data_IF_692500985259
#
_entry.id   IF_692500985259
#
_cell.length_a   1.000
_cell.length_b   1.000
_cell.length_c   1.000
_cell.angle_alpha   90.00
_cell.angle_beta   90.00
_cell.angle_gamma   90.00
#
_symmetry.space_group_name_H-M   'P 1'
#
loop_
_entity.id
_entity.type
_entity.pdbx_description
1 polymer ?
#
# COMPACT_ATOMS: atom_id res chain seq x y z
N UNK A 1 -61.98 -26.14 7.00
CA UNK A 1 -61.06 -25.57 8.01
C UNK A 1 -60.07 -24.90 7.11
N UNK A 2 -60.00 -23.46 6.85
CA UNK A 2 -59.62 -22.50 5.63
C UNK A 2 -58.23 -22.98 6.26
N UNK A 3 -56.88 -23.16 5.10
CA UNK A 3 -55.32 -23.09 5.34
C UNK A 3 -55.16 -21.75 4.72
N UNK A 4 -54.40 -20.77 5.31
CA UNK A 4 -54.03 -20.00 4.63
C UNK A 4 -52.37 -19.81 4.77
N UNK A 5 -51.51 -20.58 3.67
CA UNK A 5 -50.56 -20.40 3.65
C UNK A 5 -50.16 -18.58 3.03
N UNK A 6 -49.10 -18.12 3.50
CA UNK A 6 -48.60 -16.80 3.29
C UNK A 6 -47.41 -16.85 2.76
N UNK A 7 -46.79 -16.70 1.82
CA UNK A 7 -45.80 -17.09 1.33
C UNK A 7 -45.04 -15.65 1.46
N UNK A 8 -44.30 -15.45 2.35
CA UNK A 8 -43.27 -14.10 1.99
C UNK A 8 -42.41 -14.31 0.99
N UNK A 9 -42.57 -13.21 0.08
CA UNK A 9 -41.79 -13.15 -0.89
C UNK A 9 -40.16 -13.59 -0.48
N UNK A 10 -38.98 -14.05 -0.76
CA UNK A 10 -37.79 -14.02 -0.54
C UNK A 10 -37.22 -12.75 0.03
N UNK A 11 -37.22 -11.99 1.38
CA UNK A 11 -36.44 -11.16 1.46
C UNK A 11 -35.18 -11.00 0.50
N UNK A 12 -35.54 -9.72 -0.18
CA UNK A 12 -34.07 -9.70 -0.91
C UNK A 12 -33.04 -9.53 0.18
N UNK A 13 -31.92 -10.23 -0.12
CA UNK A 13 -30.37 -10.24 0.57
C UNK A 13 -29.76 -8.94 1.33
N UNK A 14 -30.46 -7.96 2.23
CA UNK A 14 -29.84 -6.86 2.50
C UNK A 14 -28.88 -7.18 3.09
N UNK A 15 -27.91 -8.12 2.63
CA UNK A 15 -26.38 -8.72 3.27
C UNK A 15 -25.56 -8.47 1.70
N UNK A 16 -26.07 -8.69 0.82
CA UNK A 16 -26.07 -7.67 -1.03
C UNK A 16 -25.20 -6.54 -0.51
N UNK A 17 -25.60 -5.29 0.36
CA UNK A 17 -24.95 -3.76 0.46
C UNK A 17 -24.00 -3.57 1.36
N UNK A 18 -23.21 -4.29 2.17
CA UNK A 18 -22.23 -5.05 3.10
C UNK A 18 -21.06 -5.34 2.97
N UNK A 19 -20.50 -5.84 1.92
CA UNK A 19 -19.54 -6.74 1.58
C UNK A 19 -18.76 -6.59 0.03
N UNK A 20 -19.18 -5.22 -0.42
CA UNK A 20 -18.06 -4.48 -1.14
C UNK A 20 -17.04 -4.23 -0.13
N UNK A 21 -16.17 -5.10 0.34
CA UNK A 21 -14.38 -4.76 0.40
C UNK A 21 -14.20 -3.49 -0.41
N UNK A 22 -14.36 -2.33 -0.53
CA UNK A 22 -14.43 -1.40 -1.09
C UNK A 22 -12.25 -1.32 -0.76
N UNK A 23 -11.61 -1.93 -1.77
CA UNK A 23 -10.20 -2.44 -2.25
C UNK A 23 -9.93 -0.78 -1.36
N UNK A 24 -8.91 -1.00 -0.92
CA UNK A 24 -8.25 0.31 -0.09
C UNK A 24 -8.00 1.20 -1.44
N UNK A 25 -7.59 1.02 -2.20
CA UNK A 25 -7.27 1.65 -3.59
C UNK A 25 -7.84 2.12 -4.86
N UNK A 26 -9.66 1.96 -4.24
CA UNK A 26 -10.21 1.90 -5.23
C UNK A 26 -10.55 3.60 -5.61
N UNK A 27 -10.30 4.25 -4.64
CA UNK A 27 -10.12 6.02 -4.90
C UNK A 27 -9.28 6.77 -4.96
N UNK A 28 -7.65 5.54 -5.63
CA UNK A 28 -6.57 5.93 -6.37
C UNK A 28 -6.56 6.01 -7.33
N UNK A 29 -6.41 7.25 -8.75
CA UNK A 29 -6.25 6.79 -9.77
C UNK A 29 -4.91 6.76 -10.69
N UNK A 30 -4.22 6.80 -9.84
CA UNK A 30 -2.58 6.15 -10.61
C UNK A 30 -1.87 5.43 -9.53
N UNK A 31 -1.55 4.34 -9.58
CA UNK A 31 -0.32 3.57 -8.75
C UNK A 31 0.69 3.37 -9.98
N UNK A 32 2.25 4.35 -9.28
CA UNK A 32 3.39 4.26 -9.78
C UNK A 32 4.19 3.70 -8.50
N UNK A 33 4.74 2.24 -9.03
CA UNK A 33 5.70 1.07 -8.75
C UNK A 33 7.15 1.88 -8.70
N UNK A 34 7.90 2.28 -7.59
CA UNK A 34 9.43 2.56 -7.64
C UNK A 34 10.17 1.30 -6.95
N UNK A 35 11.15 1.02 -8.14
CA UNK A 35 11.05 -0.35 -8.02
C UNK A 35 13.04 -0.32 -8.53
N UNK A 36 14.12 -1.08 -7.68
CA UNK A 36 15.33 -1.25 -7.70
C UNK A 36 16.21 -2.47 -7.72
N UNK A 37 16.95 -3.19 -8.48
CA UNK A 37 17.09 -4.48 -8.75
C UNK A 37 18.60 -4.93 -7.94
N UNK A 38 18.60 -3.70 -6.99
CA UNK A 38 19.57 -3.76 -5.84
C UNK A 38 19.52 -2.70 -4.74
N UNK A 39 19.53 -3.25 -3.58
CA UNK A 39 19.57 -2.22 -2.38
C UNK A 39 20.60 -1.04 -2.54
N UNK A 40 20.27 -0.20 -1.68
CA UNK A 40 20.99 1.08 -1.50
C UNK A 40 21.49 2.34 -2.75
N UNK A 41 21.06 1.70 -3.84
CA UNK A 41 20.57 3.26 -5.37
C UNK A 41 19.84 4.39 -5.08
N UNK A 42 19.47 4.12 -3.51
CA UNK A 42 18.52 5.57 -3.47
C UNK A 42 16.65 5.12 -4.07
N UNK A 43 16.57 3.91 -4.08
CA UNK A 43 15.09 4.00 -4.62
C UNK A 43 14.44 4.63 -3.21
N UNK A 44 14.29 4.55 -2.07
CA UNK A 44 13.33 4.78 -0.92
C UNK A 44 13.69 6.13 -1.21
N UNK A 45 14.66 6.99 -1.28
CA UNK A 45 14.88 8.44 -1.72
C UNK A 45 14.06 8.84 -2.37
N UNK A 46 14.07 8.84 -3.89
CA UNK A 46 13.19 9.08 -5.14
C UNK A 46 12.03 8.76 -5.20
N UNK A 47 11.22 7.77 -4.62
CA UNK A 47 9.79 7.80 -4.12
C UNK A 47 9.31 9.02 -3.36
N UNK A 48 10.23 8.77 -1.90
CA UNK A 48 9.73 10.32 -1.45
C UNK A 48 9.80 11.59 -1.97
N UNK A 49 10.86 11.52 -2.63
CA UNK A 49 10.87 12.87 -3.56
C UNK A 49 10.09 13.11 -4.41
N UNK A 50 9.60 12.33 -4.89
CA UNK A 50 8.15 12.12 -6.01
C UNK A 50 7.35 12.28 -5.84
N UNK A 51 7.09 11.42 -4.36
CA UNK A 51 5.69 11.54 -3.90
C UNK A 51 5.39 13.38 -3.23
N UNK A 52 6.63 13.94 -2.68
CA UNK A 52 6.51 15.72 -2.19
C UNK A 52 6.54 16.27 -3.24
N UNK A 53 6.89 15.89 -4.50
CA UNK A 53 6.84 16.99 -5.40
C UNK A 53 6.29 16.82 -6.52
N UNK A 54 5.32 16.00 -6.39
CA UNK A 54 3.48 15.80 -6.76
C UNK A 54 2.84 16.48 -6.15
N UNK A 55 3.25 16.56 -4.69
CA UNK A 55 2.39 17.10 -3.47
C UNK A 55 2.63 18.98 -3.79
N UNK A 56 3.84 19.49 -4.04
CA UNK A 56 3.64 20.42 -4.06
C UNK A 56 3.29 20.84 -5.72
N UNK A 57 2.97 20.40 -6.33
CA UNK A 57 2.23 21.01 -7.88
C UNK A 57 0.94 20.89 -7.56
N UNK A 58 0.40 20.39 -6.29
CA UNK A 58 -1.11 20.52 -6.26
C UNK A 58 -1.70 19.43 -6.25
N UNK A 59 -1.37 18.16 -6.56
CA UNK A 59 -2.21 16.67 -6.71
C UNK A 59 -2.10 15.91 -5.16
N UNK A 60 -3.29 15.34 -5.00
CA UNK A 60 -3.52 14.34 -3.75
C UNK A 60 -2.78 13.31 -3.72
N UNK A 61 -1.65 12.72 -2.86
CA UNK A 61 0.06 12.07 -3.21
C UNK A 61 -0.30 10.82 -1.89
N UNK A 62 -0.25 9.68 -2.36
CA UNK A 62 0.33 9.02 -0.96
C UNK A 62 1.50 8.21 -1.20
N UNK A 63 1.72 7.61 -0.18
CA UNK A 63 3.08 6.62 -0.52
C UNK A 63 3.30 5.46 0.33
N UNK A 64 3.19 4.80 -0.19
CA UNK A 64 3.51 3.61 0.58
C UNK A 64 4.62 2.52 0.83
N UNK A 65 5.55 2.40 1.74
CA UNK A 65 6.69 1.45 2.01
C UNK A 65 6.06 0.12 2.04
N UNK A 66 6.43 -0.61 1.06
CA UNK A 66 6.18 -2.64 1.20
C UNK A 66 7.52 -3.17 1.65
N UNK A 67 8.59 -2.41 1.67
CA UNK A 67 9.73 -3.18 2.65
C UNK A 67 9.46 -2.97 4.12
N UNK A 68 9.13 -4.79 4.15
CA UNK A 68 8.58 -5.06 5.46
C UNK A 68 9.83 -5.50 6.47
N UNK A 69 11.17 -5.67 5.67
CA UNK A 69 12.56 -5.91 6.40
C UNK A 69 13.53 -4.74 6.62
N UNK A 70 13.48 -3.83 5.63
CA UNK A 70 14.29 -2.39 5.89
C UNK A 70 13.38 -1.26 5.51
N UNK A 71 12.16 -1.16 6.16
CA UNK A 71 11.16 0.62 5.99
C UNK A 71 11.92 1.25 6.14
N UNK A 72 12.06 2.21 4.62
CA UNK A 72 12.72 3.12 5.01
C UNK A 72 12.44 4.31 5.26
N UNK A 73 10.84 4.58 4.88
CA UNK A 73 10.09 5.45 4.88
C UNK A 73 10.25 6.32 6.44
N UNK A 74 9.70 5.46 7.64
CA UNK A 74 9.46 5.93 8.98
C UNK A 74 10.91 6.44 9.45
N UNK A 75 11.97 6.29 9.15
CA UNK A 75 13.70 7.06 9.17
C UNK A 75 13.64 8.18 8.24
N UNK A 76 13.23 8.69 6.88
CA UNK A 76 13.04 9.62 6.33
C UNK A 76 12.00 11.15 6.45
N UNK A 77 10.86 10.36 6.57
CA UNK A 77 9.95 11.10 7.05
C UNK A 77 9.19 10.97 8.24
N UNK A 78 8.89 11.98 9.09
CA UNK A 78 8.53 12.20 10.48
C UNK A 78 7.32 12.30 10.14
N UNK A 79 6.04 11.51 10.73
CA UNK A 79 4.89 11.82 10.75
C UNK A 79 4.00 13.36 11.37
N UNK A 80 2.71 13.91 11.19
CA UNK A 80 2.73 14.55 12.30
C UNK A 80 2.59 14.10 13.46
N UNK A 81 1.78 13.47 13.94
CA UNK A 81 1.66 12.49 14.79
C UNK A 81 2.42 10.88 14.67
N UNK A 82 2.52 9.92 15.79
CA UNK A 82 2.45 8.76 15.96
C UNK A 82 1.65 7.90 15.39
N UNK A 83 1.51 7.23 14.86
CA UNK A 83 0.52 5.62 14.55
C UNK A 83 0.16 5.66 16.12
N UNK A 84 -0.99 5.14 16.23
CA UNK A 84 -1.92 5.06 17.44
C UNK A 84 -2.95 4.34 17.26
N UNK A 85 -2.86 2.66 17.14
CA UNK A 85 -3.53 1.51 16.96
C UNK A 85 -5.28 1.62 17.12
N UNK A 86 -5.54 2.30 18.48
CA UNK A 86 -6.34 2.36 18.78
C UNK A 86 -7.22 3.54 18.44
N UNK A 87 -6.73 4.54 17.83
CA UNK A 87 -7.28 5.58 16.74
C UNK A 87 -7.36 5.23 15.58
N UNK A 88 -6.09 4.70 15.08
CA UNK A 88 -6.06 4.37 13.63
C UNK A 88 -6.18 3.19 12.96
N UNK A 89 -6.75 2.37 13.60
CA UNK A 89 -7.21 0.99 13.60
C UNK A 89 -8.70 0.44 13.77
N UNK A 90 -9.79 1.02 12.92
CA UNK A 90 -11.38 0.99 13.49
C UNK A 90 -11.69 -0.01 12.29
N UNK A 91 -12.18 -1.64 13.24
CA UNK A 91 -12.14 -2.28 12.38
C UNK A 91 -11.19 -2.52 11.64
N UNK A 92 -11.82 -3.32 10.45
CA UNK A 92 -10.43 -3.95 9.60
C UNK A 92 -9.23 -2.85 8.92
N UNK A 93 -10.06 -1.45 9.10
CA UNK A 93 -9.64 -0.50 8.29
C UNK A 93 -8.73 0.35 8.82
N UNK A 94 -7.58 0.88 8.15
CA UNK A 94 -5.98 1.48 8.62
C UNK A 94 -5.81 3.04 8.04
N UNK A 95 -6.28 3.94 8.95
CA UNK A 95 -5.78 5.27 8.74
C UNK A 95 -4.36 5.32 8.09
N UNK A 96 -3.93 6.10 7.27
CA UNK A 96 -3.00 6.07 7.24
C UNK A 96 -2.17 7.32 7.50
N UNK A 97 -1.02 7.48 8.38
CA UNK A 97 -0.61 9.14 8.66
C UNK A 97 -0.33 9.86 7.57
N UNK A 98 0.17 11.05 8.43
CA UNK A 98 0.20 12.25 7.20
C UNK A 98 1.41 13.55 7.68
N UNK A 99 1.79 13.81 6.34
CA UNK A 99 2.67 14.65 6.82
C UNK A 99 2.90 15.86 5.28
N UNK A 100 2.91 16.99 5.45
CA UNK A 100 2.33 18.36 4.58
C UNK A 100 1.31 17.77 3.47
N UNK A 101 0.68 17.23 4.09
CA UNK A 101 -0.63 17.14 3.19
C UNK A 101 -0.42 15.45 2.46
N UNK A 102 0.75 14.95 2.69
CA UNK A 102 0.96 13.75 2.09
C UNK A 102 0.59 12.42 2.52
N UNK A 103 -0.29 11.18 2.14
CA UNK A 103 -0.90 10.58 3.04
C UNK A 103 0.53 9.09 3.25
N UNK A 104 0.86 8.81 4.37
CA UNK A 104 2.08 7.67 4.13
C UNK A 104 1.76 6.28 5.24
N UNK A 105 2.12 5.25 4.69
CA UNK A 105 1.92 4.13 5.06
C UNK A 105 2.93 3.33 5.12
N UNK A 106 3.23 2.33 6.17
CA UNK A 106 4.67 1.83 6.26
C UNK A 106 4.31 0.51 7.08
N UNK A 107 5.17 -0.52 7.22
CA UNK A 107 4.89 -1.48 8.75
C UNK A 107 5.82 -0.51 9.70
N UNK A 108 6.71 -0.13 8.80
CA UNK A 108 7.70 0.54 10.45
C UNK A 108 6.78 1.15 11.05
N UNK A 109 5.71 2.37 10.83
CA UNK A 109 5.21 2.50 11.94
C UNK A 109 4.31 2.19 12.57
N UNK A 110 4.40 1.02 12.51
CA UNK A 110 2.92 0.28 13.01
C UNK A 110 4.46 -0.66 14.39
N UNK A 111 4.29 -0.86 15.31
CA UNK A 111 4.90 -1.10 16.55
C UNK A 111 4.44 -2.93 16.38
N UNK A 112 5.43 -3.81 16.10
CA UNK A 112 5.07 -5.36 15.89
C UNK A 112 4.61 -5.96 17.84
N UNK A 113 4.79 -5.03 18.59
CA UNK A 113 4.36 -5.53 19.80
C UNK A 113 2.71 -5.29 19.98
N UNK A 114 2.32 -3.81 19.34
CA UNK A 114 1.14 -3.52 19.71
C UNK A 114 0.17 -4.19 18.68
N UNK A 115 0.08 -4.84 17.45
CA UNK A 115 -1.02 -4.80 16.81
C UNK A 115 -0.72 -6.60 16.65
N UNK A 116 -2.28 -7.08 16.16
CA UNK A 116 -2.79 -8.11 16.13
C UNK A 116 -2.47 -8.68 14.71
N UNK A 117 -2.09 -7.57 14.04
CA UNK A 117 -1.46 -7.53 12.81
C UNK A 117 -0.54 -8.65 12.45
N UNK A 118 0.91 -7.91 13.53
CA UNK A 118 2.16 -8.71 13.19
C UNK A 118 2.22 -10.26 13.97
N UNK A 119 1.54 -10.85 14.75
CA UNK A 119 1.61 -12.03 15.50
C UNK A 119 1.64 -12.84 14.42
N UNK A 120 2.46 -13.40 13.66
CA UNK A 120 2.96 -14.50 13.24
C UNK A 120 2.58 -14.91 11.69
N UNK A 121 1.84 -13.64 11.33
CA UNK A 121 1.88 -13.05 9.95
C UNK A 121 2.71 -13.86 8.78
N UNK A 122 2.57 -14.41 8.19
CA UNK A 122 3.65 -14.55 6.80
C UNK A 122 4.13 -12.74 5.69
N UNK A 123 4.75 -12.50 5.62
CA UNK A 123 5.50 -11.68 5.06
C UNK A 123 4.41 -10.65 3.91
N UNK A 124 4.19 -11.46 2.99
CA UNK A 124 3.49 -11.68 1.65
C UNK A 124 2.00 -10.98 2.15
N UNK A 125 1.02 -12.25 2.89
CA UNK A 125 -0.01 -11.75 3.23
C UNK A 125 -0.47 -10.20 4.23
N UNK A 126 0.50 -10.04 5.18
CA UNK A 126 0.84 -8.44 5.67
C UNK A 126 0.80 -7.30 4.72
N UNK A 127 1.45 -6.90 3.45
CA UNK A 127 1.55 -6.57 2.73
C UNK A 127 0.11 -6.45 1.97
N UNK A 128 -0.40 -7.97 2.02
CA UNK A 128 -1.82 -7.29 0.94
C UNK A 128 -2.67 -7.00 1.77
N UNK A 129 -2.83 -7.16 2.89
CA UNK A 129 -3.57 -6.97 3.90
C UNK A 129 -3.33 -5.08 4.49
N UNK A 130 -2.34 -4.75 4.05
CA UNK A 130 -2.08 -3.64 4.13
C UNK A 130 -2.54 -3.03 2.86
N UNK A 131 -2.15 -3.12 2.02
CA UNK A 131 -2.73 -2.70 0.65
C UNK A 131 -4.19 -2.58 0.89
N UNK A 132 -5.40 -3.54 1.05
CA UNK A 132 -6.46 -3.83 0.74
C UNK A 132 -7.40 -2.60 2.38
N UNK A 133 -6.86 -2.66 2.75
CA UNK A 133 -7.01 -2.13 3.84
C UNK A 133 -6.75 -0.76 4.83
N UNK A 134 -5.64 -0.51 4.09
CA UNK A 134 -5.07 1.25 3.85
C UNK A 134 -6.30 2.01 3.32
N UNK A 135 -7.05 2.73 4.20
CA UNK A 135 -7.82 3.69 3.82
C UNK A 135 -7.30 5.43 3.32
N UNK A 136 -6.85 5.18 1.97
CA UNK A 136 -6.17 6.08 1.46
C UNK A 136 -7.19 7.22 0.57
N UNK A 137 -8.50 6.66 0.69
CA UNK A 137 -9.53 7.85 0.22
C UNK A 137 -9.24 8.16 -1.19
N UNK A 138 -9.80 9.41 -1.66
CA UNK A 138 -9.01 10.41 -3.10
C UNK A 138 -7.80 10.65 -3.05
N UNK A 139 -7.15 9.71 -4.25
CA UNK A 139 -5.73 9.98 -4.39
C UNK A 139 -5.53 10.08 -6.06
N UNK A 140 -4.64 11.19 -6.17
CA UNK A 140 -4.38 11.26 -7.67
C UNK A 140 -3.46 10.65 -8.12
N UNK A 141 -2.16 10.20 -7.04
CA UNK A 141 -1.22 9.49 -7.40
C UNK A 141 -0.93 8.41 -5.71
N UNK A 142 -0.36 7.51 -6.29
CA UNK A 142 -0.01 6.73 -4.97
C UNK A 142 0.99 6.15 -5.30
N UNK A 143 2.35 6.33 -5.04
CA UNK A 143 3.83 6.31 -4.92
C UNK A 143 3.70 4.72 -3.98
N UNK A 144 4.27 3.82 -4.83
CA UNK A 144 5.05 2.36 -3.72
C UNK A 144 6.22 2.62 -3.71
N UNK A 145 7.08 2.35 -2.38
CA UNK A 145 8.45 1.96 -2.59
C UNK A 145 8.23 0.04 -2.41
N UNK A 146 8.93 -0.24 -3.82
CA UNK A 146 8.88 -1.52 -3.53
C UNK A 146 9.87 -2.33 -2.87
N UNK A 147 10.47 -3.85 -1.99
CA UNK A 147 11.41 -3.55 -1.62
C UNK A 147 12.53 -3.72 -2.94
N UNK A 148 14.04 -4.18 -2.01
CA UNK A 148 15.03 -4.02 -3.14
C UNK A 148 15.02 -5.37 -3.80
N UNK A 149 15.57 -5.78 -5.09
CA UNK A 149 15.59 -6.52 -6.28
C UNK A 149 14.70 -7.32 -6.61
N UNK A 150 14.72 -8.51 -7.10
CA UNK A 150 13.68 -9.46 -7.82
C UNK A 150 13.15 -10.71 -6.83
N UNK A 151 12.72 -9.79 -5.38
CA UNK A 151 12.68 -12.07 -4.60
C UNK A 151 11.16 -11.59 -4.82
N UNK A 152 10.79 -12.97 -4.23
CA UNK A 152 9.36 -13.87 -4.00
C UNK A 152 8.47 -12.89 -3.49
N UNK A 153 8.70 -11.34 -2.46
CA UNK A 153 7.75 -10.22 -2.16
C UNK A 153 7.65 -9.42 -3.48
N UNK A 154 8.80 -9.23 -4.09
CA UNK A 154 8.90 -8.01 -5.49
C UNK A 154 7.24 -8.87 -6.66
N UNK A 155 7.95 -9.79 -6.76
CA UNK A 155 7.10 -10.92 -7.79
C UNK A 155 5.48 -10.97 -6.90
N UNK A 156 5.45 -11.50 -6.13
CA UNK A 156 4.05 -11.59 -5.42
C UNK A 156 3.16 -9.73 -5.32
N UNK A 157 4.20 -8.90 -4.52
CA UNK A 157 3.58 -7.85 -5.15
C UNK A 157 2.65 -7.18 -6.62
N UNK A 158 3.89 -7.59 -7.44
CA UNK A 158 3.78 -7.64 -9.61
C UNK A 158 2.63 -8.15 -9.55
N UNK A 159 2.34 -9.33 -9.02
CA UNK A 159 0.89 -10.28 -8.99
C UNK A 159 -0.43 -9.92 -8.65
N UNK A 160 -0.51 -8.97 -7.70
CA UNK A 160 -1.32 -8.45 -6.97
C UNK A 160 -2.30 -7.75 -8.19
N UNK A 161 -3.37 -8.38 -8.54
CA UNK A 161 -4.35 -7.83 -9.28
C UNK A 161 -4.91 -6.62 -8.91
N UNK A 162 -5.32 -6.52 -7.62
CA UNK A 162 -5.58 -4.94 -6.71
C UNK A 162 -4.84 -3.64 -7.15
N UNK A 163 -3.64 -4.08 -7.07
CA UNK A 163 -2.38 -2.71 -6.87
C UNK A 163 -2.89 -2.40 -8.17
N UNK A 164 -2.71 -2.70 -9.60
CA UNK A 164 -3.27 -2.50 -10.72
C UNK A 164 -1.84 -1.32 -11.39
N UNK A 165 -0.74 -1.75 -11.07
CA UNK A 165 0.48 -0.61 -11.31
C UNK A 165 0.24 0.51 -12.78
N UNK A 166 0.22 1.54 -12.69
CA UNK A 166 -0.07 2.24 -13.80
C UNK A 166 1.44 2.72 -14.69
N UNK A 167 2.65 2.83 -13.73
CA UNK A 167 3.51 3.20 -14.12
C UNK A 167 4.84 2.18 -13.13
N UNK A 168 6.09 2.46 -13.68
CA UNK A 168 7.23 2.11 -12.99
C UNK A 168 8.11 2.87 -13.05
N UNK A 169 8.60 3.25 -12.17
CA UNK A 169 9.89 4.33 -12.22
C UNK A 169 11.30 3.25 -11.48
N UNK A 170 11.86 2.96 -12.01
CA UNK A 170 13.54 1.86 -12.11
C UNK A 170 14.39 3.04 -11.72
N UNK A 171 14.54 2.69 -10.44
CA UNK A 171 16.19 3.77 -9.29
C UNK A 171 16.99 2.52 -9.65
N UNK A 172 18.36 3.09 -10.26
CA UNK A 172 19.76 2.54 -10.30
C UNK A 172 20.70 3.14 -10.05
N UNK A 173 22.07 2.84 -10.24
CA UNK A 173 23.77 3.74 -10.23
C UNK A 173 23.72 3.23 -11.26
N UNK A 174 25.03 4.66 -12.04
CA UNK A 174 25.71 4.32 -13.49
C UNK A 174 26.92 3.05 -13.36
N UNK A 175 26.52 2.42 -11.96
CA UNK A 175 27.63 1.17 -11.81
C UNK A 175 27.06 0.13 -12.34
N UNK A 176 28.18 -0.35 -13.44
CA UNK A 176 27.59 -1.38 -14.75
C UNK A 176 27.37 -2.32 -14.03
N UNK A 177 27.63 -3.27 -12.64
CA UNK A 177 26.53 -4.32 -12.01
C UNK A 177 25.16 -4.37 -11.92
N UNK A 178 24.71 -2.59 -11.34
CA UNK A 178 23.55 -2.12 -11.22
C UNK A 178 22.45 -2.00 -12.68
N UNK A 179 23.25 -1.67 -13.41
CA UNK A 179 22.82 -1.61 -14.90
C UNK A 179 22.29 -2.52 -15.85
N UNK A 180 23.13 -4.01 -15.74
CA UNK A 180 23.00 -5.39 -15.92
C UNK A 180 21.54 -5.84 -15.15
N UNK A 181 21.46 -5.75 -14.09
CA UNK A 181 20.27 -6.24 -13.28
C UNK A 181 19.04 -5.27 -13.67
N UNK A 182 19.05 -4.37 -13.78
CA UNK A 182 18.08 -3.42 -14.33
C UNK A 182 16.90 -3.73 -15.69
N UNK A 183 18.22 -4.18 -16.98
CA UNK A 183 17.61 -4.87 -18.27
C UNK A 183 17.06 -6.30 -17.74
N UNK A 184 17.64 -6.71 -16.88
CA UNK A 184 16.76 -7.97 -16.64
C UNK A 184 15.45 -8.03 -15.72
N UNK A 185 15.53 -7.00 -15.12
CA UNK A 185 14.21 -6.62 -14.05
C UNK A 185 12.96 -6.20 -15.03
N UNK A 186 13.54 -5.31 -16.29
CA UNK A 186 12.22 -4.91 -17.02
C UNK A 186 12.00 -6.00 -18.09
N UNK A 187 12.68 -6.77 -18.53
CA UNK A 187 12.58 -7.28 -19.06
C UNK A 187 11.69 -8.87 -18.77
#
# INVERSE_FOLDING_TARGET
>A
VQITMAALPPQEDLRKASLQQASGLSGVRNVIACASCKGGVGKSTTAVNLAFSLKALGYRVGIFDVDIYGPSLPTMVRPERPFQPDVDIVGNAIAPLSRDGVKLMSIGFINPNDSFILRGAKVSPLVQQLVATTQWGELDYLIIDMPPGTGDIHLSLAQMETLKIDAAVIVTTPQRLSFIDVVKGVE
#
